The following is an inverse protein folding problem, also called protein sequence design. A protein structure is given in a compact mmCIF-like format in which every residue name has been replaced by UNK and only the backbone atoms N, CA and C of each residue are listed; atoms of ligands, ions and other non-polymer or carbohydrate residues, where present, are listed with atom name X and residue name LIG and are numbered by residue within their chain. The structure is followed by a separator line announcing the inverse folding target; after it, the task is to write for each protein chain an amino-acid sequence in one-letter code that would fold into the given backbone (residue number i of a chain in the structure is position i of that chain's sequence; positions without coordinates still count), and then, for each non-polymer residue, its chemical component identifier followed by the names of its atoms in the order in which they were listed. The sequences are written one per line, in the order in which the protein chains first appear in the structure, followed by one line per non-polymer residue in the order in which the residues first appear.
data_IF_853863311290
#
_entry.id   IF_853863311290
#
_cell.length_a   1.000
_cell.length_b   1.000
_cell.length_c   1.000
_cell.angle_alpha   90.00
_cell.angle_beta   90.00
_cell.angle_gamma   90.00
#
_symmetry.space_group_name_H-M   'P 1'
#
loop_
_entity.id
_entity.type
_entity.pdbx_description
1 polymer ?
#
# COMPACT_ATOMS: atom_id res chain seq x y z
N UNK A 1 -1.27 -5.52 -20.40
CA UNK A 1 -2.39 -4.73 -20.60
C UNK A 1 -1.55 -3.35 -20.08
N UNK A 2 -1.32 -2.52 -20.48
CA UNK A 2 -1.63 -0.89 -19.97
C UNK A 2 -2.59 -0.69 -19.97
N UNK A 3 -2.57 0.44 -18.43
CA UNK A 3 -4.06 1.02 -18.33
C UNK A 3 -3.60 2.54 -19.33
N UNK A 4 -4.55 2.55 -19.91
CA UNK A 4 -4.76 3.72 -20.71
C UNK A 4 -5.19 5.10 -19.57
N UNK A 5 -3.75 6.03 -19.72
CA UNK A 5 -4.40 6.93 -18.38
C UNK A 5 -5.30 7.93 -18.71
N UNK A 6 -5.71 7.94 -20.14
CA UNK A 6 -6.54 9.31 -21.04
C UNK A 6 -8.19 9.06 -20.44
N UNK A 7 -8.55 8.23 -19.42
CA UNK A 7 -9.89 7.73 -19.41
C UNK A 7 -9.98 8.83 -18.39
N UNK A 8 -11.47 9.41 -18.10
CA UNK A 8 -12.38 10.35 -17.35
C UNK A 8 -12.80 9.73 -15.85
N UNK A 9 -12.72 8.36 -15.90
CA UNK A 9 -13.04 7.60 -14.70
C UNK A 9 -11.43 7.06 -13.75
N UNK A 10 -10.58 7.73 -14.72
CA UNK A 10 -9.09 7.27 -13.89
C UNK A 10 -8.38 8.27 -12.56
N UNK A 11 -7.45 8.03 -12.00
CA UNK A 11 -7.24 8.92 -10.77
C UNK A 11 -5.99 8.26 -9.82
N UNK A 12 -4.82 9.38 -10.35
CA UNK A 12 -3.66 8.98 -9.38
C UNK A 12 -4.12 9.51 -7.72
N UNK A 13 -3.34 8.11 -6.98
CA UNK A 13 -3.13 8.69 -6.10
C UNK A 13 -1.38 8.95 -5.93
N UNK A 14 -0.84 10.21 -5.39
CA UNK A 14 0.61 10.32 -4.65
C UNK A 14 0.76 10.66 -3.49
N UNK A 15 1.28 9.65 -3.09
CA UNK A 15 1.55 9.74 -1.58
C UNK A 15 2.96 9.69 -1.24
N UNK A 16 3.29 10.82 0.32
CA UNK A 16 4.76 11.11 0.45
C UNK A 16 4.28 10.35 2.41
N UNK A 17 5.05 9.79 2.57
CA UNK A 17 5.20 9.41 4.05
C UNK A 17 6.40 9.79 4.86
N UNK A 18 6.42 10.66 5.84
CA UNK A 18 7.82 11.42 6.50
C UNK A 18 8.34 10.47 7.57
N UNK A 19 8.82 9.46 6.96
CA UNK A 19 9.63 8.22 7.89
C UNK A 19 10.26 9.10 9.13
N UNK A 20 10.66 9.74 8.95
CA UNK A 20 11.37 10.26 10.22
C UNK A 20 10.29 10.79 11.25
N UNK A 21 9.61 11.25 11.01
CA UNK A 21 8.53 11.33 11.98
C UNK A 21 7.64 10.14 12.29
N UNK A 22 7.66 8.95 11.73
CA UNK A 22 6.94 7.99 12.00
C UNK A 22 7.39 6.57 12.79
N UNK A 23 8.81 6.90 12.45
CA UNK A 23 9.60 5.81 12.90
C UNK A 23 10.89 6.23 13.51
N UNK A 24 11.03 6.11 14.93
CA UNK A 24 12.23 6.62 15.61
C UNK A 24 13.55 5.86 14.49
N UNK A 25 14.15 7.15 14.78
CA UNK A 25 15.31 6.88 13.81
C UNK A 25 15.59 7.03 12.29
N UNK A 26 14.32 7.13 11.72
CA UNK A 26 13.73 7.35 10.40
C UNK A 26 13.89 5.71 9.52
N UNK A 27 13.63 5.65 8.59
CA UNK A 27 14.26 4.57 7.69
C UNK A 27 15.40 4.65 6.89
N UNK A 28 16.06 3.87 6.87
CA UNK A 28 17.40 3.66 6.14
C UNK A 28 17.66 2.76 5.11
N UNK A 29 18.95 3.17 4.05
CA UNK A 29 19.39 2.58 3.33
C UNK A 29 19.22 0.84 3.99
N UNK A 30 18.91 -0.17 2.89
CA UNK A 30 18.74 -1.74 3.53
C UNK A 30 17.24 -2.10 4.34
N UNK A 31 17.26 -0.95 4.97
CA UNK A 31 15.99 -0.96 5.50
C UNK A 31 14.73 -2.05 5.36
N UNK A 32 14.11 -2.82 6.08
CA UNK A 32 12.91 -3.35 5.65
C UNK A 32 11.65 -2.86 6.31
N UNK A 33 10.72 -2.95 5.18
CA UNK A 33 9.45 -2.45 5.83
C UNK A 33 8.38 -3.01 5.34
N UNK A 34 7.59 -3.10 6.11
CA UNK A 34 6.42 -4.69 6.01
C UNK A 34 5.13 -3.57 5.67
N UNK A 35 5.04 -4.16 4.32
CA UNK A 35 3.26 -3.12 3.97
C UNK A 35 2.46 -3.99 3.34
N UNK A 36 1.33 -3.46 2.91
CA UNK A 36 0.45 -3.40 2.12
C UNK A 36 -0.17 -2.00 1.44
N UNK A 37 -1.01 -2.44 0.05
CA UNK A 37 -1.71 -1.32 -0.45
C UNK A 37 -3.36 -2.24 -1.10
N UNK A 38 -4.12 -1.13 -0.54
CA UNK A 38 -5.36 -1.57 -0.67
C UNK A 38 -6.47 -0.85 -1.62
N UNK A 39 -7.24 -1.03 -2.30
CA UNK A 39 -8.29 -0.35 -3.10
C UNK A 39 -9.39 -0.78 -2.40
N UNK A 40 -9.86 0.64 -1.84
CA UNK A 40 -11.38 0.16 -1.30
C UNK A 40 -12.31 0.98 -2.04
N UNK A 41 -14.30 0.33 -2.58
CA UNK A 41 -14.99 1.23 -2.93
C UNK A 41 -15.21 2.09 -1.77
N UNK A 42 -16.62 3.31 -1.67
CA UNK A 42 -17.39 3.57 -0.93
C UNK A 42 -18.72 2.21 -0.17
N UNK A 43 -18.72 1.59 -0.85
CA UNK A 43 -19.60 0.41 -0.90
C UNK A 43 -19.16 -0.79 -0.08
N UNK A 44 -17.76 -1.10 0.33
CA UNK A 44 -17.27 -1.44 0.69
C UNK A 44 -16.90 -2.79 0.35
N UNK A 45 -17.45 -3.31 -1.27
CA UNK A 45 -17.89 -4.96 -1.59
C UNK A 45 -16.62 -4.90 -2.43
N UNK A 46 -15.71 -3.80 -2.74
CA UNK A 46 -14.58 -3.97 -3.72
C UNK A 46 -13.23 -4.37 -3.07
N UNK A 47 -12.46 -5.03 -2.29
CA UNK A 47 -11.88 -4.63 -1.56
C UNK A 47 -10.58 -5.44 -2.13
N UNK A 48 -9.82 -4.71 -2.99
CA UNK A 48 -8.52 -4.98 -3.38
C UNK A 48 -7.17 -4.93 -3.06
N UNK A 49 -6.08 -6.00 -2.66
CA UNK A 49 -4.98 -5.99 -2.32
C UNK A 49 -4.16 -6.09 -2.97
N UNK A 50 -2.73 -5.57 -2.80
CA UNK A 50 -1.62 -5.44 -3.42
C UNK A 50 -1.17 -7.48 -3.17
N UNK A 51 -0.97 -7.54 -1.77
CA UNK A 51 -0.84 -8.74 -1.56
C UNK A 51 -2.50 -9.36 -0.91
N UNK A 52 -2.67 -10.86 -1.50
CA UNK A 52 -3.91 -11.52 -0.82
C UNK A 52 -3.89 -11.76 1.13
N UNK A 53 -4.83 -10.94 1.96
CA UNK A 53 -4.43 -11.46 3.46
C UNK A 53 -5.90 -12.25 3.69
N UNK A 54 -6.35 -12.90 2.48
CA UNK A 54 -7.67 -13.83 3.41
C UNK A 54 -8.05 -13.60 4.40
N UNK A 55 -8.45 -12.48 5.39
CA UNK A 55 -8.83 -12.15 6.44
C UNK A 55 -9.96 -11.35 6.31
N UNK A 56 -11.03 -11.24 7.15
CA UNK A 56 -11.99 -10.09 7.22
C UNK A 56 -11.69 -8.75 7.07
N UNK A 57 -10.62 -8.04 7.23
CA UNK A 57 -10.01 -7.40 6.93
C UNK A 57 -8.74 -6.81 6.58
N UNK A 58 -8.10 -5.27 6.52
CA UNK A 58 -7.03 -4.74 6.51
C UNK A 58 -6.07 -4.83 7.30
N UNK A 59 -6.11 -5.29 8.64
CA UNK A 59 -5.19 -5.57 9.94
C UNK A 59 -4.27 -6.71 10.57
N UNK A 60 -4.68 -7.73 9.47
CA UNK A 60 -3.85 -8.70 9.48
C UNK A 60 -2.35 -8.22 9.26
N UNK A 61 -1.45 -7.84 10.59
CA UNK A 61 0.24 -7.70 10.50
C UNK A 61 0.87 -8.84 9.50
N UNK A 62 0.24 -10.02 9.56
CA UNK A 62 1.35 -11.60 9.51
C UNK A 62 1.12 -11.36 8.18
N UNK A 63 0.63 -10.70 6.92
CA UNK A 63 0.69 -11.42 6.00
C UNK A 63 1.40 -9.60 4.88
N UNK A 64 1.93 -8.64 5.76
CA UNK A 64 2.37 -7.80 4.95
C UNK A 64 3.66 -8.12 3.82
N UNK A 65 3.54 -7.19 2.58
CA UNK A 65 5.18 -7.89 2.08
C UNK A 65 6.27 -7.38 2.56
N UNK A 66 7.26 -7.35 2.32
CA UNK A 66 8.68 -7.44 3.01
C UNK A 66 9.14 -6.20 1.54
N UNK A 67 9.33 -4.94 1.78
CA UNK A 67 9.87 -3.93 0.55
C UNK A 67 11.03 -3.53 1.50
N UNK A 68 12.03 -3.84 0.21
CA UNK A 68 13.50 -3.46 0.70
C UNK A 68 14.20 -2.12 0.71
N UNK A 69 14.31 -1.01 0.87
CA UNK A 69 14.72 0.59 0.58
C UNK A 69 16.32 0.53 -0.08
N UNK A 70 16.25 0.56 -0.83
CA UNK A 70 17.30 1.18 -1.74
C UNK A 70 18.44 2.22 -1.16
#
# INVERSE_FOLDING_TARGET
MISDTSDHNQWTVCVALPFAKLVPGGLKSGAKLYCNFYRGAPSGLDRLAWVPTFSPGFHDVSRLAEVVIE
#
